data_IF_537240118646
#
_entry.id   IF_537240118646
#
_cell.length_a   1.000
_cell.length_b   1.000
_cell.length_c   1.000
_cell.angle_alpha   90.00
_cell.angle_beta   90.00
_cell.angle_gamma   90.00
#
_symmetry.space_group_name_H-M   'P 1'
#
loop_
_entity.id
_entity.type
_entity.pdbx_description
1 polymer ?
#
# COMPACT_ATOMS: atom_id res chain seq x y z
N UNK A 1 -7.72 17.48 42.78
CA UNK A 1 -7.64 17.84 42.24
C UNK A 1 -7.48 17.67 42.42
N UNK A 2 -7.50 17.42 42.13
CA UNK A 2 -7.33 17.54 41.73
C UNK A 2 -7.34 17.53 40.76
N UNK A 3 -7.24 17.65 40.75
CA UNK A 3 -7.54 17.10 40.03
C UNK A 3 -6.89 17.15 40.12
N UNK A 4 -7.65 16.94 40.15
CA UNK A 4 -7.25 16.35 39.50
C UNK A 4 -7.76 16.02 38.96
N UNK A 5 -7.99 15.90 38.58
CA UNK A 5 -7.97 15.90 37.93
C UNK A 5 -7.85 15.93 37.72
N UNK A 6 -8.35 15.64 37.79
CA UNK A 6 -8.58 15.26 36.85
C UNK A 6 -8.56 15.14 36.27
N UNK A 7 -9.06 15.55 36.36
CA UNK A 7 -9.02 14.82 35.45
C UNK A 7 -8.44 15.14 34.34
N UNK A 8 -8.20 14.61 34.09
CA UNK A 8 -6.90 14.15 33.08
C UNK A 8 -7.92 13.29 31.79
N UNK A 9 -8.47 14.40 31.39
CA UNK A 9 -8.58 14.27 29.87
C UNK A 9 -7.83 13.75 28.91
N UNK A 10 -7.59 12.45 29.04
CA UNK A 10 -6.81 11.85 28.44
C UNK A 10 -7.60 11.83 26.86
N UNK A 11 -7.56 13.13 26.28
CA UNK A 11 -8.13 12.95 25.03
C UNK A 11 -6.97 12.46 24.10
N UNK A 12 -6.97 11.53 24.08
CA UNK A 12 -6.18 10.15 23.12
C UNK A 12 -6.58 10.66 21.47
N UNK A 13 -6.52 11.22 21.18
CA UNK A 13 -6.22 11.99 19.88
C UNK A 13 -5.41 11.11 19.33
N UNK A 14 -5.69 9.96 18.89
CA UNK A 14 -5.64 9.09 17.84
C UNK A 14 -5.27 9.75 16.73
N UNK A 15 -4.02 10.33 16.43
CA UNK A 15 -3.69 10.45 15.04
C UNK A 15 -3.72 9.13 13.97
N UNK A 16 -4.79 8.96 13.21
CA UNK A 16 -4.62 8.11 12.18
C UNK A 16 -3.84 8.24 11.17
N UNK A 17 -3.31 7.06 11.41
CA UNK A 17 -1.95 6.95 10.71
C UNK A 17 -2.49 6.83 8.88
N UNK A 18 -1.56 8.18 8.64
CA UNK A 18 -1.46 7.66 6.96
C UNK A 18 -0.71 6.71 6.07
N UNK A 19 -1.44 6.00 5.50
CA UNK A 19 -0.50 4.49 5.44
C UNK A 19 -0.36 4.82 3.57
N UNK A 20 -1.18 5.22 2.84
CA UNK A 20 -0.81 5.12 1.38
C UNK A 20 -1.72 6.85 0.88
N UNK A 21 -1.26 7.21 -0.67
CA UNK A 21 -2.21 8.30 -0.81
C UNK A 21 -2.66 8.14 -2.49
N UNK A 22 -3.53 9.06 -2.78
CA UNK A 22 -4.22 8.62 -4.15
C UNK A 22 -3.78 10.56 -4.20
N UNK A 23 -3.78 10.17 -6.01
CA UNK A 23 -3.13 11.77 -6.78
C UNK A 23 -4.30 11.94 -7.31
N UNK A 24 -5.00 13.38 -6.84
CA UNK A 24 -6.05 13.83 -8.04
C UNK A 24 -5.55 14.34 -9.30
N UNK A 25 -6.49 14.79 -10.31
CA UNK A 25 -5.85 15.23 -11.60
C UNK A 25 -5.19 16.74 -11.37
N UNK A 26 -5.85 17.35 -10.30
CA UNK A 26 -5.16 18.78 -10.11
C UNK A 26 -3.98 18.58 -9.48
N UNK A 27 -3.54 17.31 -9.20
CA UNK A 27 -2.47 17.36 -8.24
C UNK A 27 -2.21 17.23 -6.97
N UNK A 28 -3.60 17.32 -6.27
CA UNK A 28 -3.38 17.17 -4.90
C UNK A 28 -3.19 15.66 -4.52
N UNK A 29 -2.74 15.44 -2.94
CA UNK A 29 -2.59 14.24 -2.61
C UNK A 29 -3.37 14.44 -1.42
N UNK A 30 -4.13 13.15 -1.69
CA UNK A 30 -5.12 12.14 -0.54
C UNK A 30 -4.74 11.21 0.31
N UNK A 31 -4.48 11.48 1.55
CA UNK A 31 -3.67 10.49 2.04
C UNK A 31 -5.20 9.92 2.84
N UNK A 32 -4.98 8.59 3.20
CA UNK A 32 -6.03 7.76 3.78
C UNK A 32 -5.40 6.76 4.50
N UNK A 33 -6.19 6.52 5.84
CA UNK A 33 -5.47 5.56 7.02
C UNK A 33 -6.04 4.20 6.65
N UNK A 34 -6.15 3.17 7.46
CA UNK A 34 -5.98 1.46 7.28
C UNK A 34 -7.57 1.31 7.15
N UNK A 35 -8.26 1.78 6.83
CA UNK A 35 -9.85 2.07 6.67
C UNK A 35 -10.26 2.40 5.45
N UNK A 36 -9.18 3.52 4.81
CA UNK A 36 -9.31 3.68 3.54
C UNK A 36 -10.40 5.38 3.46
N UNK A 37 -10.13 5.78 4.83
CA UNK A 37 -10.49 7.10 4.96
C UNK A 37 -9.68 8.11 4.85
N UNK A 38 -9.84 9.24 3.54
CA UNK A 38 -9.24 10.13 3.49
C UNK A 38 -9.21 10.65 5.16
N UNK A 39 -7.98 11.16 5.71
CA UNK A 39 -7.81 12.01 6.79
C UNK A 39 -6.90 12.95 6.30
N UNK A 40 -6.45 13.34 5.21
CA UNK A 40 -5.34 14.71 5.28
C UNK A 40 -4.90 14.88 3.32
N UNK A 41 -5.20 15.75 3.14
CA UNK A 41 -5.06 16.33 1.63
C UNK A 41 -3.82 17.40 1.60
N UNK A 42 -2.75 16.87 0.88
CA UNK A 42 -1.39 17.62 0.95
C UNK A 42 -1.44 18.19 -0.71
N UNK A 43 -0.40 19.37 -0.55
CA UNK A 43 -0.20 20.23 -1.98
C UNK A 43 1.16 19.50 -2.45
N UNK A 44 2.03 18.58 -1.26
CA UNK A 44 3.54 18.07 -1.99
C UNK A 44 3.55 16.04 -1.10
N UNK A 45 4.13 15.47 -1.70
CA UNK A 45 4.06 14.18 -1.28
C UNK A 45 4.56 14.23 -0.02
N UNK A 46 4.48 13.41 1.11
CA UNK A 46 5.01 13.37 1.89
C UNK A 46 5.97 11.65 2.05
N UNK A 47 7.13 12.35 2.30
CA UNK A 47 8.17 10.63 2.35
C UNK A 47 7.87 9.73 3.03
N UNK A 48 8.21 8.32 2.93
CA UNK A 48 7.94 7.24 3.54
C UNK A 48 6.13 6.77 3.85
N UNK A 49 5.51 7.36 2.67
CA UNK A 49 4.20 6.93 2.60
C UNK A 49 3.92 6.75 0.89
N UNK A 50 3.43 5.44 0.69
CA UNK A 50 3.46 5.12 -1.01
C UNK A 50 2.37 5.82 -1.73
N UNK A 51 2.68 5.49 -3.16
CA UNK A 51 1.33 6.30 -3.53
C UNK A 51 0.78 5.06 -3.95
N UNK A 52 -0.61 5.41 -4.24
CA UNK A 52 -1.51 4.12 -4.81
C UNK A 52 -2.08 4.43 -5.71
N UNK A 53 -1.64 4.07 -6.87
CA UNK A 53 -1.98 4.06 -8.48
C UNK A 53 -2.68 2.97 -9.20
N UNK A 54 -3.73 3.23 -10.07
CA UNK A 54 -4.59 2.60 -10.59
C UNK A 54 -6.41 2.58 -9.56
N UNK A 55 -6.28 2.68 -8.65
CA UNK A 55 -6.74 3.14 -7.61
C UNK A 55 -7.99 4.53 -8.27
N UNK A 56 -9.29 4.38 -9.14
CA UNK A 56 -9.78 5.28 -9.60
C UNK A 56 -10.94 5.48 -8.74
N UNK A 57 -10.50 6.44 -7.69
CA UNK A 57 -12.26 6.70 -6.95
C UNK A 57 -13.23 7.54 -7.06
N UNK A 58 -14.42 6.96 -7.30
CA UNK A 58 -15.48 7.82 -7.39
C UNK A 58 -15.34 9.28 -6.84
N UNK A 59 -15.12 9.48 -5.58
CA UNK A 59 -14.86 11.04 -5.00
C UNK A 59 -13.83 10.72 -4.11
N UNK A 60 -13.33 11.95 -3.81
CA UNK A 60 -11.83 12.36 -3.16
C UNK A 60 -12.60 13.28 -2.22
N UNK A 61 -12.65 13.09 -0.83
CA UNK A 61 -13.00 14.29 -0.13
C UNK A 61 -12.48 13.78 1.37
N UNK A 62 -12.16 14.95 1.74
CA UNK A 62 -11.54 14.48 3.27
C UNK A 62 -12.30 14.25 4.77
N UNK A 63 -12.15 13.18 4.93
CA UNK A 63 -12.90 12.03 6.14
C UNK A 63 -14.18 11.95 5.23
N UNK A 64 -13.98 11.35 3.63
CA UNK A 64 -15.13 10.42 3.31
C UNK A 64 -13.66 9.24 3.06
N UNK A 65 -14.87 7.87 2.94
CA UNK A 65 -13.98 6.71 2.79
C UNK A 65 -13.50 6.80 0.85
N UNK A 66 -12.59 6.85 0.73
CA UNK A 66 -12.27 6.06 -0.97
C UNK A 66 -13.37 4.89 -1.25
N UNK A 67 -14.04 5.47 -2.29
CA UNK A 67 -14.96 3.92 -3.20
C UNK A 67 -14.53 4.05 -4.42
N UNK A 68 -14.50 2.37 -4.84
CA UNK A 68 -14.09 1.84 -6.05
C UNK A 68 -15.56 1.29 -6.88
N UNK A 69 -15.77 1.45 -8.13
CA UNK A 69 -16.90 0.96 -8.18
C UNK A 69 -16.69 -0.93 -8.46
N UNK A 70 -15.60 -1.08 -8.43
CA UNK A 70 -15.06 -2.80 -8.02
C UNK A 70 -14.44 -3.05 -6.51
N UNK A 71 -15.43 -3.29 -5.74
CA UNK A 71 -15.05 -3.25 -4.55
C UNK A 71 -13.95 -4.20 -4.35
N UNK A 72 -14.46 -5.64 -5.03
CA UNK A 72 -12.93 -6.28 -4.71
C UNK A 72 -11.47 -6.00 -4.34
N UNK A 73 -11.29 -5.06 -5.65
CA UNK A 73 -9.86 -4.82 -5.89
C UNK A 73 -9.30 -3.74 -5.35
N UNK A 74 -10.33 -2.72 -4.50
CA UNK A 74 -10.20 -1.90 -3.52
C UNK A 74 -9.71 -2.52 -2.57
N UNK A 75 -10.61 -3.65 -1.79
CA UNK A 75 -10.42 -4.00 -0.85
C UNK A 75 -8.71 -5.16 -0.62
N UNK A 76 -8.31 -5.59 -1.86
CA UNK A 76 -7.17 -6.02 -2.51
C UNK A 76 -5.68 -4.70 -2.17
N UNK A 77 -6.14 -3.69 -2.52
CA UNK A 77 -5.14 -2.49 -2.59
C UNK A 77 -5.13 -1.77 -0.91
N UNK A 78 -6.30 -1.76 -0.20
CA UNK A 78 -6.17 -1.64 0.88
C UNK A 78 -5.43 -2.73 2.10
N UNK A 79 -5.56 -4.13 1.80
CA UNK A 79 -4.94 -4.76 1.99
C UNK A 79 -3.49 -5.23 2.13
N UNK A 80 -3.06 -4.98 0.79
CA UNK A 80 -1.54 -4.52 0.11
C UNK A 80 -0.92 -3.58 1.07
N UNK A 81 -1.44 -2.42 1.35
CA UNK A 81 -1.21 -0.77 2.16
C UNK A 81 -0.90 -1.13 3.50
N UNK A 82 -2.36 -2.36 4.30
CA UNK A 82 -1.64 -2.51 5.54
C UNK A 82 -0.30 -3.17 6.05
N UNK A 83 -0.27 -4.59 4.64
CA UNK A 83 0.58 -5.63 4.67
C UNK A 83 1.87 -5.49 4.71
N UNK A 84 1.99 -3.89 4.19
CA UNK A 84 3.17 -3.44 3.92
C UNK A 84 3.42 -3.02 5.16
N UNK A 85 3.10 -2.02 5.02
CA UNK A 85 3.13 -1.09 6.89
C UNK A 85 3.42 -1.96 7.58
N UNK A 86 2.74 -3.02 7.91
CA UNK A 86 3.07 -3.78 9.11
C UNK A 86 4.11 -4.80 9.09
N UNK A 87 4.81 -5.18 7.72
CA UNK A 87 6.16 -5.56 7.76
C UNK A 87 7.21 -4.33 7.43
N UNK A 88 6.96 -3.06 7.55
CA UNK A 88 7.77 -1.98 7.49
C UNK A 88 8.60 -1.94 6.29
N UNK A 89 8.22 -2.39 5.27
CA UNK A 89 8.85 -2.21 3.61
C UNK A 89 8.57 -0.68 3.42
N UNK A 90 10.09 -0.47 2.94
CA UNK A 90 9.84 0.79 1.83
C UNK A 90 9.72 1.11 0.96
N UNK A 91 8.20 0.95 0.74
CA UNK A 91 6.92 0.65 -0.53
C UNK A 91 7.10 2.40 -0.74
N UNK A 92 7.54 2.17 -2.26
CA UNK A 92 7.33 3.66 -2.94
C UNK A 92 5.71 3.95 -3.70
N UNK A 93 4.97 3.02 -3.92
CA UNK A 93 4.00 2.96 -5.56
C UNK A 93 3.53 1.58 -4.61
N UNK A 94 2.19 1.42 -4.84
CA UNK A 94 1.50 0.36 -5.17
C UNK A 94 0.56 0.39 -6.69
N UNK A 95 0.41 -0.19 -6.91
CA UNK A 95 -0.02 0.09 -8.42
C UNK A 95 -0.95 -1.24 -8.84
N UNK A 96 -2.05 -0.79 -9.26
CA UNK A 96 -3.61 -2.35 -9.64
C UNK A 96 -3.59 -1.85 -11.37
N UNK A 97 -3.43 -3.06 -11.82
CA UNK A 97 -3.30 -2.84 -12.98
C UNK A 97 -4.21 -4.33 -13.37
N UNK A 98 -4.90 -4.28 -14.42
CA UNK A 98 -5.76 -5.30 -15.14
C UNK A 98 -6.07 -6.34 -13.58
N UNK A 99 -6.34 -5.74 -13.18
CA UNK A 99 -7.09 -6.24 -11.38
C UNK A 99 -6.16 -7.14 -10.85
N UNK A 100 -4.28 -6.95 -10.79
CA UNK A 100 -3.11 -7.67 -10.45
C UNK A 100 -3.06 -6.18 -9.56
N UNK A 101 -2.31 -6.36 -8.45
CA UNK A 101 -1.64 -5.57 -7.77
C UNK A 101 0.11 -5.73 -7.45
N UNK A 102 0.87 -4.61 -8.05
CA UNK A 102 1.94 -4.78 -8.12
C UNK A 102 2.37 -3.87 -6.75
N UNK A 103 4.01 -4.31 -6.46
CA UNK A 103 4.12 -3.03 -5.21
C UNK A 103 5.40 -2.69 -5.67
N UNK A 104 6.25 -1.42 -5.48
CA UNK A 104 7.03 -1.41 -5.82
C UNK A 104 8.19 -0.84 -4.71
N UNK A 105 9.04 -1.90 -4.43
CA UNK A 105 9.76 -1.51 -3.22
C UNK A 105 11.70 -0.96 -3.65
N UNK A 106 11.93 -0.32 -3.74
CA UNK A 106 13.30 0.13 -3.99
C UNK A 106 13.26 -0.19 -5.55
N UNK A 107 14.68 -1.24 -6.25
CA UNK A 107 14.43 -1.30 -7.92
C UNK A 107 14.04 -2.71 -7.83
N UNK A 108 12.95 -2.85 -6.78
CA UNK A 108 11.74 -4.58 -7.28
C UNK A 108 10.71 -3.92 -7.33
N UNK A 109 10.10 -4.45 -8.38
CA UNK A 109 8.48 -4.38 -8.56
C UNK A 109 7.80 -5.97 -7.94
N UNK A 110 7.00 -6.18 -6.89
CA UNK A 110 6.42 -7.16 -6.51
C UNK A 110 5.27 -7.67 -7.07
N UNK A 111 5.24 -8.49 -7.58
CA UNK A 111 3.72 -9.01 -8.15
C UNK A 111 2.51 -10.06 -7.57
N UNK A 112 1.87 -9.30 -6.80
CA UNK A 112 1.08 -10.13 -5.63
C UNK A 112 -0.03 -11.17 -6.40
N UNK A 113 -0.46 -10.39 -7.83
CA UNK A 113 -1.32 -11.08 -8.72
C UNK A 113 -2.73 -9.97 -8.27
N UNK A 114 -3.99 -11.32 -7.88
CA UNK A 114 -5.60 -10.50 -7.70
C UNK A 114 -5.81 -10.55 -6.30
N UNK A 115 -5.22 -11.53 -5.46
CA UNK A 115 -5.40 -11.49 -4.01
C UNK A 115 -3.65 -11.26 -3.12
N UNK A 116 -4.19 -10.53 -1.90
CA UNK A 116 -3.01 -10.04 -1.20
C UNK A 116 -3.01 -11.13 0.02
N UNK A 117 -2.29 -12.00 0.56
CA UNK A 117 -2.40 -12.44 1.54
C UNK A 117 -1.42 -12.30 2.54
N UNK A 118 -1.25 -12.52 3.77
CA UNK A 118 0.04 -12.42 4.49
C UNK A 118 0.74 -13.33 4.31
N UNK A 119 0.81 -14.36 3.80
CA UNK A 119 1.96 -15.32 3.49
C UNK A 119 2.91 -15.12 2.16
N UNK A 120 2.16 -14.28 1.04
CA UNK A 120 2.83 -13.88 0.51
C UNK A 120 3.31 -12.27 0.50
N UNK A 121 2.89 -11.73 1.60
CA UNK A 121 3.57 -10.66 1.94
C UNK A 121 4.91 -10.65 2.93
N UNK A 122 4.81 -11.68 3.74
CA UNK A 122 5.77 -12.04 5.14
C UNK A 122 6.86 -12.80 3.75
N UNK A 123 7.00 -13.28 2.80
CA UNK A 123 8.19 -13.51 1.79
C UNK A 123 9.20 -12.61 1.50
N UNK A 124 8.15 -11.25 1.82
CA UNK A 124 8.58 -10.03 0.79
C UNK A 124 10.32 -9.66 1.63
N UNK A 125 10.57 -9.72 2.65
CA UNK A 125 11.41 -9.21 3.67
C UNK A 125 13.23 -10.13 3.05
N UNK A 126 12.80 -11.64 3.21
CA UNK A 126 13.49 -12.53 3.13
C UNK A 126 14.22 -12.99 1.68
N UNK A 127 13.35 -12.40 0.84
CA UNK A 127 13.84 -12.45 -0.54
C UNK A 127 14.18 -11.24 -0.85
N UNK A 128 14.14 -10.42 -0.69
CA UNK A 128 14.60 -8.69 -0.78
C UNK A 128 16.01 -9.11 -0.31
N UNK A 129 16.33 -9.66 0.79
CA UNK A 129 17.89 -9.76 0.64
C UNK A 129 18.85 -10.77 0.18
N UNK A 130 17.96 -11.37 -0.92
CA UNK A 130 18.64 -12.42 -1.86
C UNK A 130 18.70 -11.73 -2.95
N UNK A 131 18.04 -10.52 -2.88
CA UNK A 131 17.70 -9.85 -4.75
C UNK A 131 18.98 -8.76 -4.36
N UNK A 132 19.34 -8.06 -3.30
CA UNK A 132 20.22 -6.86 -3.01
C UNK A 132 20.83 -6.49 -4.24
N UNK A 133 21.32 -5.46 -4.72
CA UNK A 133 21.80 -5.05 -5.78
C UNK A 133 21.11 -5.72 -7.44
N UNK A 134 20.23 -6.01 -7.10
CA UNK A 134 18.89 -6.32 -8.15
C UNK A 134 18.06 -5.79 -8.49
N UNK A 135 17.77 -5.42 -9.75
CA UNK A 135 16.08 -4.89 -10.11
C UNK A 135 15.16 -5.58 -11.20
N UNK A 136 14.05 -5.74 -11.28
CA UNK A 136 13.19 -7.10 -12.01
C UNK A 136 11.66 -7.04 -11.17
N UNK A 137 11.17 -7.95 -11.31
CA UNK A 137 9.78 -8.34 -11.01
C UNK A 137 10.04 -9.45 -10.70
N UNK A 138 9.61 -9.38 -9.59
CA UNK A 138 8.98 -10.94 -7.90
C UNK A 138 7.94 -10.74 -8.38
N UNK A 139 8.17 -12.62 -8.67
CA UNK A 139 6.32 -13.02 -8.99
C UNK A 139 6.21 -13.66 -8.00
N UNK A 140 4.55 -13.23 -6.94
CA UNK A 140 4.64 -14.43 -5.89
C UNK A 140 3.05 -14.38 -5.73
N UNK A 141 2.62 -14.41 -7.14
CA UNK A 141 1.06 -14.58 -7.59
C UNK A 141 0.57 -15.62 -7.06
N UNK A 142 1.24 -17.22 -7.22
CA UNK A 142 1.13 -18.91 -7.02
C UNK A 142 1.84 -18.70 -5.82
N UNK A 143 2.50 -18.01 -4.89
CA UNK A 143 2.78 -18.26 -3.76
C UNK A 143 1.51 -18.94 -2.66
N UNK A 144 1.69 -19.62 -1.80
CA UNK A 144 0.62 -19.80 -0.87
C UNK A 144 1.37 -20.87 0.52
N UNK A 145 0.90 -21.28 1.37
CA UNK A 145 0.98 -22.30 1.75
C UNK A 145 1.49 -23.91 1.53
N UNK A 146 0.53 -23.97 0.45
CA UNK A 146 0.86 -25.31 -0.51
C UNK A 146 1.57 -24.88 -1.72
N UNK A 147 2.29 -23.89 -2.05
CA UNK A 147 3.23 -23.84 -3.53
C UNK A 147 4.14 -22.64 -2.91
N UNK A 148 5.21 -22.88 -2.69
CA UNK A 148 6.56 -21.67 -2.38
C UNK A 148 7.07 -21.36 -3.48
N UNK A 149 6.57 -21.62 -4.54
CA UNK A 149 7.14 -21.25 -6.08
C UNK A 149 7.01 -19.36 -6.06
N UNK A 150 8.16 -19.16 -6.33
CA UNK A 150 8.28 -17.32 -6.48
C UNK A 150 9.53 -17.67 -7.56
N UNK A 151 9.42 -16.39 -8.27
CA UNK A 151 10.17 -16.40 -9.38
C UNK A 151 10.90 -14.99 -9.50
N UNK A 152 11.93 -14.68 -10.15
CA UNK A 152 12.59 -13.36 -9.98
C UNK A 152 12.72 -12.82 -11.64
N UNK A 153 11.97 -12.37 -12.33
CA UNK A 153 12.73 -11.65 -13.51
C UNK A 153 13.55 -10.58 -14.22
N UNK A 154 14.74 -10.76 -13.86
CA UNK A 154 15.83 -9.49 -13.37
C UNK A 154 15.68 -8.92 -14.92
N UNK A 155 15.44 -7.03 -14.75
CA UNK A 155 15.19 -6.22 -15.55
C UNK A 155 13.84 -5.99 -16.25
N UNK A 156 12.81 -7.06 -16.00
CA UNK A 156 11.76 -6.92 -16.62
C UNK A 156 10.62 -6.26 -15.89
N UNK A 157 9.89 -5.10 -15.98
CA UNK A 157 9.37 -4.30 -15.40
C UNK A 157 7.35 -4.56 -16.23
N UNK A 158 6.06 -4.46 -14.89
CA UNK A 158 4.62 -4.42 -15.50
C UNK A 158 4.78 -3.26 -16.47
N UNK A 159 5.12 -2.25 -16.04
CA UNK A 159 5.38 -0.78 -17.04
C UNK A 159 5.94 -0.86 -18.97
N UNK A 160 7.19 -1.97 -18.63
CA UNK A 160 7.51 -2.29 -20.08
C UNK A 160 6.87 -3.46 -20.78
N UNK A 161 5.83 -4.04 -20.17
CA UNK A 161 5.03 -5.12 -20.92
C UNK A 161 4.14 -4.57 -20.69
N UNK A 162 3.53 -3.20 -20.97
CA UNK A 162 2.26 -2.97 -21.43
C UNK A 162 1.98 -2.18 -22.70
#
# INVERSE_FOLDING_TARGET
VSLKNPWTLKITVQEKERIGYVMDSDGKYYYFDQDGMVVDVEEAPVDGIPLVDGMDPDELKLYHTLKKKSSIIYQEILEATREMKKYELSVTKIMCRSDRIYVYIGNVCVSLGNDVTSVKVAQIPKILEKLEGKEGTLHLENFSDESDTATFDIGVFPEDAG
#
